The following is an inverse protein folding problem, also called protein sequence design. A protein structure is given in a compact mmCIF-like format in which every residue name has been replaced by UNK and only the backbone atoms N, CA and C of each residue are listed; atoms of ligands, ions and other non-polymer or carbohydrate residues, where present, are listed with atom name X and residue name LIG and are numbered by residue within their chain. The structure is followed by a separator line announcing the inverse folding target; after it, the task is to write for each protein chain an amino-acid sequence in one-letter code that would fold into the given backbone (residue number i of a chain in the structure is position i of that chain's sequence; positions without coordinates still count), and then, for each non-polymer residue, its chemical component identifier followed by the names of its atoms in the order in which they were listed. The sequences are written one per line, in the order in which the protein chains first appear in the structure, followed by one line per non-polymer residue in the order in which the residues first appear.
data_IF_436524407527
#
_entry.id   IF_436524407527
#
_cell.length_a   1.000
_cell.length_b   1.000
_cell.length_c   1.000
_cell.angle_alpha   90.00
_cell.angle_beta   90.00
_cell.angle_gamma   90.00
#
_symmetry.space_group_name_H-M   'P 1'
#
loop_
_entity.id
_entity.type
_entity.pdbx_description
1 polymer ?
#
# COMPACT_ATOMS: atom_id res chain seq x y z
N UNK A 1 41.38 5.66 -70.28
CA UNK A 1 40.26 4.09 -69.94
C UNK A 1 39.59 4.86 -68.85
N UNK A 2 37.73 4.75 -69.41
CA UNK A 2 36.44 5.41 -68.85
C UNK A 2 36.54 5.54 -67.46
N UNK A 3 35.66 6.26 -67.23
CA UNK A 3 34.54 6.83 -66.23
C UNK A 3 34.35 6.49 -64.80
N UNK A 4 34.11 7.59 -64.25
CA UNK A 4 32.73 7.31 -63.40
C UNK A 4 32.77 6.25 -61.77
N UNK A 5 32.99 7.52 -60.97
CA UNK A 5 31.86 6.93 -59.46
C UNK A 5 31.84 8.15 -59.03
N UNK A 6 30.96 9.40 -58.35
CA UNK A 6 29.77 8.84 -57.59
C UNK A 6 30.42 8.61 -56.28
N UNK A 7 29.48 9.59 -54.74
CA UNK A 7 28.72 10.31 -54.73
C UNK A 7 28.36 9.93 -53.57
N UNK A 8 27.63 10.41 -52.54
CA UNK A 8 26.68 10.67 -51.32
C UNK A 8 27.75 10.37 -50.18
N UNK A 9 26.83 10.77 -49.05
CA UNK A 9 26.26 11.72 -48.10
C UNK A 9 26.33 11.32 -47.02
N UNK A 10 25.54 11.77 -45.94
CA UNK A 10 25.22 12.73 -44.79
C UNK A 10 25.18 11.18 -43.83
N UNK A 11 25.56 11.64 -42.54
CA UNK A 11 24.46 11.48 -41.46
C UNK A 11 24.21 9.99 -40.68
N UNK A 12 25.18 9.73 -39.70
CA UNK A 12 23.63 8.80 -38.79
C UNK A 12 24.28 9.00 -37.47
N UNK A 13 23.32 9.78 -36.67
CA UNK A 13 23.19 9.93 -34.97
C UNK A 13 23.33 8.32 -34.84
N UNK A 14 23.37 8.40 -33.52
CA UNK A 14 22.86 7.09 -32.96
C UNK A 14 21.32 6.80 -32.57
N UNK A 15 21.45 5.63 -32.87
CA UNK A 15 19.88 4.93 -32.86
C UNK A 15 19.12 5.18 -31.36
N UNK A 16 18.57 6.21 -31.24
CA UNK A 16 17.42 6.31 -29.96
C UNK A 16 16.54 4.75 -30.22
N UNK A 17 16.88 4.13 -29.73
CA UNK A 17 15.41 3.06 -29.71
C UNK A 17 14.19 3.34 -29.18
N UNK A 18 13.21 4.22 -29.76
CA UNK A 18 12.30 4.45 -29.34
C UNK A 18 11.51 2.97 -29.17
N UNK A 19 11.45 1.95 -28.62
CA UNK A 19 10.85 0.93 -28.02
C UNK A 19 10.19 0.49 -26.99
N UNK A 20 8.88 1.44 -26.32
CA UNK A 20 8.04 0.84 -25.54
C UNK A 20 7.08 1.40 -25.60
N UNK A 21 5.57 1.19 -25.86
CA UNK A 21 4.53 1.55 -24.97
C UNK A 21 4.66 2.55 -24.07
N UNK A 22 3.55 3.57 -24.23
CA UNK A 22 3.60 4.26 -22.61
C UNK A 22 3.32 3.20 -21.99
N UNK A 23 3.85 3.47 -20.41
CA UNK A 23 3.90 2.25 -19.12
C UNK A 23 2.34 2.57 -18.96
N UNK A 24 1.50 1.82 -18.79
CA UNK A 24 0.07 2.11 -18.22
C UNK A 24 0.64 2.51 -16.74
N UNK A 25 0.36 3.49 -16.37
CA UNK A 25 0.34 4.88 -15.10
C UNK A 25 1.25 3.71 -14.30
N UNK A 26 2.67 3.84 -14.32
CA UNK A 26 2.96 3.19 -13.47
C UNK A 26 2.97 4.21 -11.81
N UNK A 27 2.55 4.69 -11.62
CA UNK A 27 2.72 5.48 -10.65
C UNK A 27 1.37 4.99 -9.61
N UNK A 28 0.68 3.65 -10.43
CA UNK A 28 0.09 2.73 -9.35
C UNK A 28 0.64 1.38 -9.19
N UNK A 29 1.97 1.24 -10.26
CA UNK A 29 3.04 -0.04 -9.64
C UNK A 29 2.82 -0.36 -8.06
N UNK A 30 2.49 -1.47 -7.88
CA UNK A 30 3.22 -1.59 -6.35
C UNK A 30 4.65 -1.02 -5.81
N UNK A 31 4.74 -0.64 -4.59
CA UNK A 31 5.37 0.04 -4.32
C UNK A 31 6.82 -0.72 -3.51
N UNK A 32 6.36 -1.98 -3.79
CA UNK A 32 7.41 -3.09 -3.58
C UNK A 32 8.43 -3.46 -4.90
N UNK A 33 7.74 -3.21 -6.07
CA UNK A 33 8.38 -3.19 -7.09
C UNK A 33 9.47 -2.52 -7.36
N UNK A 34 9.63 -1.85 -6.31
CA UNK A 34 10.63 -0.53 -6.70
C UNK A 34 11.20 -0.57 -5.65
N UNK A 35 10.59 -0.87 -4.35
CA UNK A 35 11.76 -0.92 -2.66
C UNK A 35 11.95 -2.62 -2.46
N UNK A 36 11.42 -3.55 -2.69
CA UNK A 36 11.74 -4.51 -2.87
C UNK A 36 10.94 -5.15 -2.05
N UNK A 37 10.54 -6.52 -1.65
CA UNK A 37 9.84 -7.45 -0.82
C UNK A 37 9.71 -7.00 0.74
N UNK A 38 8.64 -6.99 1.14
CA UNK A 38 8.29 -6.48 2.34
C UNK A 38 8.56 -5.58 3.41
N UNK A 39 9.33 -3.80 2.53
CA UNK A 39 9.52 -2.95 2.30
C UNK A 39 9.08 -1.98 3.82
N UNK A 40 7.81 -2.27 4.36
CA UNK A 40 6.98 -1.50 5.30
C UNK A 40 7.12 -2.04 6.28
N UNK A 41 7.59 -3.12 6.64
CA UNK A 41 7.84 -4.05 8.33
C UNK A 41 9.30 -4.05 8.09
N UNK A 42 9.39 -4.19 9.46
CA UNK A 42 10.93 -4.25 10.17
C UNK A 42 10.80 -6.04 9.71
N UNK A 43 12.21 -6.56 9.55
CA UNK A 43 12.22 -7.65 9.01
C UNK A 43 11.75 -8.48 10.59
N UNK A 44 10.82 -9.47 9.58
CA UNK A 44 10.46 -10.25 10.56
C UNK A 44 11.26 -12.09 10.98
N UNK A 45 12.06 -11.75 12.21
CA UNK A 45 12.64 -12.27 12.21
C UNK A 45 12.39 -14.04 12.28
N UNK A 46 13.10 -14.51 11.55
CA UNK A 46 12.97 -16.10 11.34
C UNK A 46 12.78 -16.84 13.06
N UNK A 47 11.96 -17.86 13.69
CA UNK A 47 11.43 -18.05 14.66
C UNK A 47 10.56 -17.07 15.60
N UNK A 48 10.66 -15.94 15.61
CA UNK A 48 9.51 -15.30 16.21
C UNK A 48 8.15 -15.09 16.36
N UNK A 49 7.44 -14.97 17.29
CA UNK A 49 5.62 -15.33 16.97
C UNK A 49 5.15 -13.96 16.95
N UNK A 50 4.59 -14.02 15.77
CA UNK A 50 3.72 -12.87 15.17
C UNK A 50 2.40 -12.56 16.35
N UNK A 51 2.46 -11.07 17.14
CA UNK A 51 1.29 -10.74 17.63
C UNK A 51 0.93 -9.83 16.81
N UNK A 52 -0.46 -10.34 15.84
CA UNK A 52 -1.10 -9.56 15.44
C UNK A 52 -2.21 -8.46 16.35
N UNK A 53 -1.90 -7.36 15.52
CA UNK A 53 -3.20 -6.06 16.19
C UNK A 53 -3.66 -5.36 15.03
N UNK A 54 -5.17 -5.45 14.85
CA UNK A 54 -5.74 -4.50 13.79
C UNK A 54 -5.59 -2.73 14.28
N UNK A 55 -5.07 -2.16 13.45
CA UNK A 55 -5.32 -0.57 13.19
C UNK A 55 -6.42 -0.78 12.08
N UNK A 56 -7.65 0.18 12.99
CA UNK A 56 -8.71 0.50 12.18
C UNK A 56 -8.11 1.88 11.38
N UNK A 57 -8.38 2.31 10.03
CA UNK A 57 -8.22 3.33 9.32
C UNK A 57 -9.97 3.64 8.26
N UNK A 58 -10.13 4.51 8.32
CA UNK A 58 -11.23 5.50 7.70
C UNK A 58 -10.30 6.05 6.43
N UNK A 59 -10.60 5.40 5.61
CA UNK A 59 -10.39 5.83 3.99
C UNK A 59 -11.41 7.00 3.66
N UNK A 60 -11.37 8.02 3.59
CA UNK A 60 -12.23 9.00 3.16
C UNK A 60 -11.25 9.52 1.73
N UNK A 61 -11.57 10.24 0.92
CA UNK A 61 -11.54 10.98 -0.53
C UNK A 61 -10.35 11.64 -0.43
N UNK A 62 -10.06 12.19 0.71
CA UNK A 62 -9.60 13.49 0.75
C UNK A 62 -8.34 13.10 2.36
N UNK A 63 -8.69 12.34 3.04
CA UNK A 63 -8.16 12.45 3.94
C UNK A 63 -8.23 10.41 4.67
N UNK A 64 -7.10 9.88 5.09
CA UNK A 64 -7.19 8.61 5.57
C UNK A 64 -6.90 8.62 7.53
N UNK A 65 -7.93 8.62 7.90
CA UNK A 65 -7.82 8.75 9.45
C UNK A 65 -7.51 7.23 9.83
N UNK A 66 -6.05 7.57 10.66
CA UNK A 66 -5.82 5.80 11.44
C UNK A 66 -6.86 5.91 12.97
N UNK A 67 -7.80 5.39 13.38
CA UNK A 67 -8.39 5.81 14.51
C UNK A 67 -7.26 4.83 15.68
N UNK A 68 -7.54 5.19 16.73
CA UNK A 68 -6.78 4.55 18.12
C UNK A 68 -7.21 3.30 18.29
N UNK A 69 -6.52 2.39 19.13
CA UNK A 69 -6.51 1.04 19.50
C UNK A 69 -7.68 0.43 19.66
N UNK A 70 -8.33 1.95 20.37
CA UNK A 70 -9.71 1.62 20.99
C UNK A 70 -11.15 1.77 20.06
N UNK A 71 -10.28 2.79 18.75
CA UNK A 71 -11.39 2.58 17.66
C UNK A 71 -12.31 4.09 17.48
N UNK A 72 -11.80 4.94 18.85
CA UNK A 72 -12.23 6.39 18.86
C UNK A 72 -11.04 7.10 17.94
N UNK A 73 -11.99 8.67 18.19
CA UNK A 73 -11.49 9.38 17.27
C UNK A 73 -10.27 10.33 18.40
N UNK A 74 -10.18 10.13 19.51
CA UNK A 74 -9.33 10.53 20.22
C UNK A 74 -8.22 9.89 20.19
N UNK A 75 -7.27 10.98 20.04
CA UNK A 75 -5.79 10.04 19.75
C UNK A 75 -5.70 9.27 17.82
N UNK A 76 -6.52 9.78 17.29
CA UNK A 76 -6.66 9.38 15.83
C UNK A 76 -5.56 10.11 15.12
N UNK A 77 -5.22 9.84 14.00
CA UNK A 77 -4.32 10.14 13.13
C UNK A 77 -4.39 10.61 11.95
N UNK A 78 -4.46 11.72 11.89
CA UNK A 78 -5.14 12.05 10.09
C UNK A 78 -3.65 12.33 9.33
N UNK A 79 -4.09 11.51 8.21
CA UNK A 79 -3.28 11.50 7.16
C UNK A 79 -3.88 12.28 5.92
N UNK A 80 -3.69 13.27 5.64
CA UNK A 80 -4.39 13.86 4.44
C UNK A 80 -3.81 13.20 2.75
N UNK A 81 -5.08 12.47 1.80
CA UNK A 81 -4.53 12.21 0.75
C UNK A 81 -4.01 13.43 -0.52
N UNK A 82 -2.63 13.28 -0.98
CA UNK A 82 -2.49 14.46 -2.22
C UNK A 82 -2.97 13.70 -3.45
N UNK A 83 -2.64 14.42 -4.14
CA UNK A 83 -3.10 13.83 -5.51
C UNK A 83 -2.98 12.47 -6.03
N UNK A 84 -1.72 12.46 -5.48
CA UNK A 84 -1.37 10.66 -5.93
C UNK A 84 -1.34 10.10 -4.51
N UNK A 85 -1.95 8.78 -4.56
CA UNK A 85 -2.17 8.29 -3.26
C UNK A 85 -0.61 8.02 -2.99
N UNK A 86 0.01 7.48 -3.93
CA UNK A 86 1.73 6.68 -3.45
C UNK A 86 1.95 7.70 -2.60
N UNK A 87 2.30 8.80 -2.95
CA UNK A 87 2.73 10.24 -2.39
C UNK A 87 2.27 10.26 -0.56
N UNK A 88 1.11 9.73 -0.20
CA UNK A 88 0.43 9.59 1.09
C UNK A 88 0.68 8.64 1.92
N UNK A 89 1.34 7.57 0.80
CA UNK A 89 1.83 6.08 1.48
C UNK A 89 3.01 5.89 2.36
N UNK A 90 3.99 7.09 1.96
CA UNK A 90 5.07 6.84 2.97
C UNK A 90 4.38 7.57 4.34
N UNK A 91 3.83 8.53 4.09
CA UNK A 91 3.16 9.21 5.51
C UNK A 91 2.19 8.40 6.12
N UNK A 92 1.28 7.43 5.38
CA UNK A 92 0.74 6.28 6.07
C UNK A 92 1.21 5.40 6.92
N UNK A 93 2.90 4.51 6.09
CA UNK A 93 3.64 3.81 6.38
C UNK A 93 4.04 4.62 8.08
N UNK A 94 4.40 6.01 8.20
CA UNK A 94 5.01 6.37 9.04
C UNK A 94 4.16 6.41 10.56
N UNK A 95 3.19 6.53 10.01
CA UNK A 95 1.99 7.02 11.37
C UNK A 95 1.79 5.14 11.56
N UNK A 96 1.67 4.50 11.17
CA UNK A 96 1.63 2.71 11.38
C UNK A 96 2.81 2.52 12.27
N UNK A 97 4.00 2.47 11.50
CA UNK A 97 5.44 2.30 12.46
C UNK A 97 5.25 3.33 14.06
N UNK A 98 4.83 3.94 13.98
CA UNK A 98 4.74 5.28 15.40
C UNK A 98 3.54 4.27 15.80
N UNK A 99 2.64 4.37 15.36
CA UNK A 99 1.55 3.28 15.97
C UNK A 99 2.51 1.91 17.15
N UNK A 100 3.40 1.17 15.76
CA UNK A 100 3.61 -0.02 16.60
C UNK A 100 4.68 0.16 17.05
N UNK A 101 5.85 1.51 17.25
CA UNK A 101 6.58 1.99 18.53
C UNK A 101 5.61 2.11 19.36
N UNK A 102 4.42 2.30 19.52
CA UNK A 102 3.89 3.35 21.19
C UNK A 102 3.07 1.70 21.76
N UNK A 103 3.07 1.09 20.75
CA UNK A 103 2.57 -0.53 21.59
C UNK A 103 4.12 -1.32 22.23
N UNK A 104 5.47 -0.84 22.43
CA UNK A 104 6.59 -0.89 22.96
C UNK A 104 7.11 -2.38 22.41
N UNK A 105 7.51 -3.35 23.31
CA UNK A 105 7.72 -4.41 23.15
C UNK A 105 7.18 -5.09 23.33
N UNK A 106 7.05 -5.67 21.98
CA UNK A 106 5.68 -6.98 21.72
C UNK A 106 6.16 -8.75 22.40
N UNK A 107 7.23 -8.61 22.97
CA UNK A 107 8.03 -9.75 23.82
C UNK A 107 9.17 -10.14 23.42
N UNK A 108 9.59 -11.21 24.33
CA UNK A 108 10.65 -11.96 23.82
C UNK A 108 11.02 -12.55 22.77
N UNK A 109 11.59 -12.74 21.57
CA UNK A 109 11.38 -13.43 20.39
C UNK A 109 10.08 -13.25 19.89
N UNK A 110 9.19 -12.55 19.96
CA UNK A 110 8.21 -11.70 19.29
C UNK A 110 7.83 -10.40 18.38
N UNK A 111 7.33 -10.60 17.68
CA UNK A 111 7.23 -8.95 16.55
C UNK A 111 5.64 -8.82 16.44
N UNK A 112 5.64 -7.37 16.20
CA UNK A 112 4.20 -6.73 16.05
C UNK A 112 4.01 -7.08 14.61
N UNK A 113 2.91 -7.79 14.46
CA UNK A 113 2.63 -7.38 12.96
C UNK A 113 0.44 -6.86 12.47
N UNK A 114 0.97 -5.48 12.46
CA UNK A 114 -0.42 -4.83 12.19
C UNK A 114 -1.19 -5.82 11.54
N UNK A 115 -2.52 -5.40 11.88
CA UNK A 115 -3.28 -5.97 10.17
C UNK A 115 -3.90 -4.40 10.02
N UNK A 116 -3.97 -4.16 8.77
CA UNK A 116 -4.76 -2.24 8.93
C UNK A 116 -5.94 -2.90 8.47
N UNK A 117 -7.01 -2.29 9.02
CA UNK A 117 -8.68 -2.58 9.06
C UNK A 117 -9.30 -1.45 8.63
N UNK A 118 -9.18 -1.29 6.87
CA UNK A 118 -9.55 -0.37 5.85
C UNK A 118 -10.98 0.15 6.28
N UNK A 119 -11.79 0.63 7.13
CA UNK A 119 -13.39 1.22 7.03
C UNK A 119 -13.00 2.27 5.64
N UNK A 120 -13.64 1.78 4.55
CA UNK A 120 -13.63 2.46 2.97
C UNK A 120 -15.40 2.89 2.84
N UNK A 121 -15.17 4.47 2.99
CA UNK A 121 -16.10 5.60 2.91
C UNK A 121 -16.72 5.25 1.40
N UNK A 122 -18.18 5.34 1.19
CA UNK A 122 -18.40 5.09 -0.17
C UNK A 122 -17.91 6.22 -1.02
N UNK A 123 -17.05 7.44 -0.96
CA UNK A 123 -16.71 8.33 -1.69
C UNK A 123 -15.57 7.94 -1.70
N UNK A 124 -14.99 7.29 -0.77
CA UNK A 124 -13.35 6.77 -0.38
C UNK A 124 -12.77 5.36 -1.63
N UNK A 125 -13.62 4.97 -2.28
CA UNK A 125 -13.42 3.43 -2.79
C UNK A 125 -12.37 3.35 -3.69
N UNK A 126 -12.42 4.82 -4.73
CA UNK A 126 -11.47 4.42 -5.15
C UNK A 126 -9.53 4.52 -5.03
N UNK A 127 -9.72 5.40 -3.91
CA UNK A 127 -8.51 5.50 -3.12
C UNK A 127 -8.03 4.46 -2.06
N UNK A 128 -8.72 3.47 -1.66
CA UNK A 128 -8.63 2.14 -1.34
C UNK A 128 -8.16 1.21 -1.93
N UNK A 129 -8.61 1.03 -3.83
CA UNK A 129 -8.19 0.18 -4.50
C UNK A 129 -6.96 0.69 -5.02
N UNK A 130 -6.56 1.88 -4.95
CA UNK A 130 -5.19 2.11 -5.40
C UNK A 130 -4.31 2.15 -4.16
N UNK A 131 -4.59 2.51 -2.96
CA UNK A 131 -3.60 1.94 -1.44
C UNK A 131 -3.62 0.50 -1.67
N UNK A 132 -4.45 -0.81 -2.11
CA UNK A 132 -3.97 -1.95 -1.72
C UNK A 132 -3.49 -2.37 -2.60
N UNK A 133 -3.45 -1.82 -4.38
CA UNK A 133 -2.19 -1.92 -5.51
C UNK A 133 -0.96 -1.58 -4.89
N UNK A 134 -0.84 -0.20 -4.27
CA UNK A 134 0.07 0.36 -3.99
C UNK A 134 1.32 -0.80 -3.10
N UNK A 135 0.32 -0.84 -2.12
CA UNK A 135 0.29 -1.48 -0.68
C UNK A 135 0.55 -3.11 -1.10
N UNK A 136 0.53 -3.60 -2.43
CA UNK A 136 0.53 -5.30 -2.44
C UNK A 136 2.03 -5.31 -2.47
N UNK A 137 2.29 -6.93 -1.99
CA UNK A 137 4.13 -7.16 -1.61
C UNK A 137 4.56 -6.51 -0.99
N UNK A 138 3.86 -5.14 -0.21
CA UNK A 138 4.74 -4.62 1.07
C UNK A 138 5.11 -5.19 2.11
N UNK A 139 4.21 -6.21 2.13
CA UNK A 139 4.26 -6.91 3.76
C UNK A 139 3.56 -6.88 5.42
N UNK A 140 2.78 -5.74 4.55
CA UNK A 140 1.36 -5.15 5.31
C UNK A 140 -0.37 -5.54 5.03
N UNK A 141 -0.48 -6.13 5.80
CA UNK A 141 -1.65 -6.49 5.76
C UNK A 141 -3.01 -6.25 5.51
N UNK A 142 -3.80 -5.37 4.59
CA UNK A 142 -4.47 -5.09 4.36
C UNK A 142 -5.75 -5.12 4.30
N UNK A 143 -6.89 -5.10 5.37
CA UNK A 143 -8.10 -6.15 4.87
C UNK A 143 -9.07 -4.89 4.79
N UNK A 144 -9.97 -4.85 3.79
CA UNK A 144 -11.29 -4.03 3.91
C UNK A 144 -12.06 -4.20 5.17
N UNK A 145 -12.42 -3.35 6.69
CA UNK A 145 -13.44 -3.73 7.25
C UNK A 145 -15.05 -4.29 6.47
N UNK A 146 -15.01 -5.42 6.32
CA UNK A 146 -16.51 -5.88 6.13
C UNK A 146 -17.36 -5.28 7.31
N UNK A 147 -18.58 -4.46 6.49
CA UNK A 147 -19.63 -4.35 7.11
C UNK A 147 -20.15 -5.51 7.58
N UNK A 148 -19.90 -5.87 9.06
CA UNK A 148 -20.45 -7.01 9.30
C UNK A 148 -21.91 -7.31 9.28
N UNK A 149 -22.03 -7.88 8.01
CA UNK A 149 -23.29 -8.54 7.97
C UNK A 149 -23.32 -9.31 9.27
N UNK A 150 -24.15 -8.95 10.13
CA UNK A 150 -24.72 -9.47 11.22
C UNK A 150 -25.20 -11.12 10.82
N UNK A 151 -24.03 -11.96 10.61
CA UNK A 151 -24.91 -13.62 10.52
C UNK A 151 -25.74 -13.67 11.55
N UNK A 152 -27.17 -13.96 11.14
CA UNK A 152 -28.32 -14.09 12.42
C UNK A 152 -27.92 -14.88 12.95
N UNK A 153 -27.46 -15.31 14.85
CA UNK A 153 -27.53 -16.81 14.99
C UNK A 153 -28.15 -17.69 14.28
N UNK A 154 -27.57 -18.97 14.49
CA UNK A 154 -28.68 -20.03 13.69
C UNK A 154 -29.89 -20.26 14.26
N UNK A 155 -31.11 -20.50 14.33
CA UNK A 155 -31.74 -20.22 14.71
C UNK A 155 -32.15 -21.45 15.22
N UNK A 156 -31.93 -21.69 16.59
CA UNK A 156 -32.22 -22.93 17.57
C UNK A 156 -33.57 -23.56 16.83
N UNK A 157 -33.55 -25.19 16.53
CA UNK A 157 -35.14 -25.23 15.92
C UNK A 157 -35.89 -25.80 17.26
N UNK A 158 -36.41 -25.16 18.03
CA UNK A 158 -37.49 -25.23 18.96
C UNK A 158 -38.53 -27.09 18.88
N UNK A 159 -38.02 -27.52 19.80
CA UNK A 159 -38.53 -29.49 19.63
C UNK A 159 -40.09 -29.05 20.29
#
# INVERSE_FOLDING_TARGET
MVASASGSATGSPPSVNFDATPPPSADAASLANQRGKNWSLPESQMGAVPVTRPIQIQCRSDRLVLLSERGDMVGSKEVPLSERTVDSTDALVKQIRGRIESWGIAGRGMYWRPILVVKVEPDGAQRFADLKEILHDSGLEVRKKATATRIPPPALPRS
#
